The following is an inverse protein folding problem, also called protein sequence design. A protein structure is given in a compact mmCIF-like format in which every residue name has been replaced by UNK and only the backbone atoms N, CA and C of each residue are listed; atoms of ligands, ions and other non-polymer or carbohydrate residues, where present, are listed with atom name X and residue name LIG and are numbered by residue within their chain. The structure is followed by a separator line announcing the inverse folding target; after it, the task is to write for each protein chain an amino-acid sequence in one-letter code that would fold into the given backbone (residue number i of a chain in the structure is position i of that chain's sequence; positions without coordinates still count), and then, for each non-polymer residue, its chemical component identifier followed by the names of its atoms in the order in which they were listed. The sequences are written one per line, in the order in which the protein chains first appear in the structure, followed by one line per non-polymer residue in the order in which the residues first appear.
data_IF_944003644105
#
_entry.id   IF_944003644105
#
_cell.length_a   1.000
_cell.length_b   1.000
_cell.length_c   1.000
_cell.angle_alpha   90.00
_cell.angle_beta   90.00
_cell.angle_gamma   90.00
#
_symmetry.space_group_name_H-M   'P 1'
#
loop_
_entity.id
_entity.type
_entity.pdbx_description
1 polymer ?
#
# COMPACT_ATOMS: atom_id res chain seq x y z
N UNK A 1 7.33 14.45 -19.15
CA UNK A 1 6.79 15.44 -17.90
C UNK A 1 6.31 15.06 -16.54
N UNK A 2 7.39 15.10 -15.82
CA UNK A 2 6.62 14.63 -14.21
C UNK A 2 4.91 15.72 -13.92
N UNK A 3 3.74 14.39 -13.92
CA UNK A 3 2.41 15.36 -13.81
C UNK A 3 2.68 15.56 -12.58
N UNK A 4 1.89 17.43 -11.94
CA UNK A 4 2.05 17.66 -10.81
C UNK A 4 0.45 17.67 -10.02
N UNK A 5 0.15 17.38 -9.20
CA UNK A 5 -1.39 17.56 -9.13
C UNK A 5 -1.42 18.66 -7.45
N UNK A 6 -2.30 19.41 -7.50
CA UNK A 6 -2.27 20.23 -6.37
C UNK A 6 -3.08 20.18 -5.57
N UNK A 7 -3.41 19.84 -4.19
CA UNK A 7 -4.34 19.47 -3.35
C UNK A 7 -4.59 20.12 -2.37
N UNK A 8 -5.85 20.76 -2.02
CA UNK A 8 -5.97 21.53 -0.55
C UNK A 8 -6.88 20.86 0.59
N UNK A 9 -6.46 20.95 1.27
CA UNK A 9 -7.00 19.68 2.46
C UNK A 9 -7.26 20.78 3.83
N UNK A 10 -8.26 20.71 4.20
CA UNK A 10 -9.00 20.73 5.10
C UNK A 10 -8.93 20.06 6.40
N UNK A 11 -8.33 20.71 7.32
CA UNK A 11 -7.75 19.87 8.96
C UNK A 11 -8.70 20.40 9.96
N UNK A 12 -9.12 19.86 10.83
CA UNK A 12 -10.02 20.23 12.06
C UNK A 12 -8.84 20.16 13.34
N UNK A 13 -9.30 21.18 14.45
CA UNK A 13 -8.30 21.63 15.34
C UNK A 13 -7.38 21.10 15.70
N UNK A 14 -7.81 19.70 16.37
CA UNK A 14 -6.45 19.13 17.08
C UNK A 14 -5.72 18.74 15.83
N UNK A 15 -5.90 18.00 14.76
CA UNK A 15 -5.23 17.70 13.35
C UNK A 15 -4.31 19.12 13.14
N UNK A 16 -4.93 20.24 12.91
CA UNK A 16 -4.38 21.64 12.50
C UNK A 16 -2.84 21.80 13.39
N UNK A 17 -3.15 21.80 14.97
CA UNK A 17 -2.10 21.88 16.00
C UNK A 17 -1.19 21.02 15.92
N UNK A 18 -1.33 19.59 15.44
CA UNK A 18 -0.44 18.81 15.49
C UNK A 18 0.33 19.18 14.49
N UNK A 19 -0.37 19.32 13.34
CA UNK A 19 0.83 19.86 11.95
C UNK A 19 1.88 20.70 12.58
N UNK A 20 0.91 21.90 12.98
CA UNK A 20 1.89 23.62 13.48
C UNK A 20 3.03 22.63 14.53
N UNK A 21 2.97 21.92 15.15
CA UNK A 21 3.42 21.34 16.32
C UNK A 21 4.92 20.95 15.49
N UNK A 22 4.38 20.33 14.49
CA UNK A 22 6.03 19.38 13.65
C UNK A 22 6.43 20.00 12.35
N UNK A 23 6.09 21.31 12.00
CA UNK A 23 6.32 22.38 11.00
C UNK A 23 6.98 23.11 11.43
N UNK A 24 7.73 24.06 10.85
CA UNK A 24 8.80 25.19 10.95
C UNK A 24 10.15 25.28 11.77
N UNK A 25 10.49 25.92 12.66
CA UNK A 25 12.20 25.91 12.73
C UNK A 25 12.22 25.33 13.56
N UNK A 26 11.22 24.89 14.71
CA UNK A 26 11.28 24.23 15.64
C UNK A 26 10.73 22.57 15.45
N UNK A 27 9.83 22.70 14.04
CA UNK A 27 9.55 21.28 13.77
C UNK A 27 10.46 20.38 12.90
N UNK A 28 10.18 19.15 12.64
CA UNK A 28 10.87 17.85 11.74
C UNK A 28 10.70 18.23 10.82
N UNK A 29 9.36 19.26 9.76
CA UNK A 29 9.40 19.79 8.77
C UNK A 29 9.38 21.24 8.29
N UNK A 30 9.71 21.68 6.93
CA UNK A 30 10.00 23.21 6.98
C UNK A 30 8.61 23.35 6.49
N UNK A 31 7.57 22.76 5.96
CA UNK A 31 6.11 23.28 5.65
C UNK A 31 5.15 22.36 5.73
N UNK A 32 4.09 22.53 5.21
CA UNK A 32 2.69 21.22 5.62
C UNK A 32 2.95 20.74 4.16
N UNK A 33 3.37 20.62 2.94
CA UNK A 33 3.33 20.35 2.03
C UNK A 33 4.10 19.46 1.96
N UNK A 34 5.50 19.51 2.42
CA UNK A 34 6.47 18.41 2.79
C UNK A 34 5.79 17.15 3.50
N UNK A 35 5.01 17.89 4.73
CA UNK A 35 4.67 16.86 6.19
C UNK A 35 3.84 16.00 5.35
N UNK A 36 2.85 16.50 4.81
CA UNK A 36 1.97 15.73 4.06
C UNK A 36 2.26 14.83 2.95
N UNK A 37 3.50 15.24 1.74
CA UNK A 37 3.89 14.57 0.84
C UNK A 37 4.57 13.25 1.78
N UNK A 38 5.29 13.39 2.54
CA UNK A 38 5.61 12.34 3.51
C UNK A 38 4.77 11.22 4.06
N UNK A 39 3.56 11.88 4.71
CA UNK A 39 2.32 11.23 5.13
C UNK A 39 2.32 10.40 3.87
N UNK A 40 1.71 10.64 2.91
CA UNK A 40 1.41 9.96 1.45
C UNK A 40 2.55 9.14 1.19
N UNK A 41 3.53 9.35 1.27
CA UNK A 41 4.88 8.17 1.10
C UNK A 41 4.22 7.24 1.88
N UNK A 42 4.69 7.66 3.50
CA UNK A 42 4.71 6.20 4.27
C UNK A 42 2.95 5.11 3.77
N UNK A 43 2.11 6.07 3.73
CA UNK A 43 0.87 5.09 3.55
C UNK A 43 0.89 4.61 2.03
N UNK A 44 1.45 4.61 1.53
CA UNK A 44 1.76 4.63 0.39
C UNK A 44 2.54 3.00 0.48
N UNK A 45 3.67 3.19 1.17
CA UNK A 45 4.65 1.65 1.30
C UNK A 45 4.01 1.07 2.47
N UNK A 46 3.18 1.58 3.31
CA UNK A 46 2.43 0.84 4.17
C UNK A 46 1.52 -0.02 3.13
N UNK A 47 0.83 0.27 2.64
CA UNK A 47 -0.51 -0.33 1.81
C UNK A 47 0.16 -1.56 0.89
N UNK A 48 1.67 -1.19 -0.15
CA UNK A 48 1.93 -1.78 -0.36
C UNK A 48 3.01 -3.34 0.05
N UNK A 49 3.38 -3.19 1.22
CA UNK A 49 3.84 -3.89 2.20
C UNK A 49 3.03 -4.81 2.88
N UNK A 50 2.20 -4.39 3.00
CA UNK A 50 0.71 -5.19 3.60
C UNK A 50 -0.04 -5.81 2.07
N UNK A 51 0.10 -5.30 0.82
CA UNK A 51 -0.62 -5.80 -0.25
C UNK A 51 0.68 -7.51 -0.49
N UNK A 52 2.13 -7.34 -0.32
CA UNK A 52 2.85 -8.32 -0.25
C UNK A 52 2.66 -9.06 0.60
N UNK A 53 2.93 -8.74 1.98
CA UNK A 53 2.54 -9.54 2.86
C UNK A 53 1.12 -10.52 3.19
N UNK A 54 0.39 -10.20 2.43
CA UNK A 54 -0.97 -10.89 2.53
C UNK A 54 -0.75 -11.48 1.23
N UNK A 55 -0.07 -11.56 0.36
CA UNK A 55 0.45 -12.64 -1.00
C UNK A 55 1.53 -13.71 -0.65
N UNK A 56 2.63 -13.38 0.26
CA UNK A 56 3.02 -14.24 0.99
C UNK A 56 2.43 -14.94 1.90
N UNK A 57 1.49 -14.77 2.61
CA UNK A 57 0.96 -15.68 3.35
C UNK A 57 -0.35 -16.67 2.99
N UNK A 58 -0.75 -16.01 1.56
CA UNK A 58 -1.63 -16.93 0.77
C UNK A 58 -0.67 -17.99 0.18
N UNK A 59 0.28 -17.70 -0.55
CA UNK A 59 1.10 -18.17 -1.25
C UNK A 59 1.99 -19.33 -0.23
N UNK A 60 2.59 -19.15 1.09
CA UNK A 60 3.15 -19.93 2.40
C UNK A 60 1.83 -21.07 2.52
N UNK A 61 0.71 -20.85 2.64
CA UNK A 61 -0.18 -21.56 2.88
C UNK A 61 -0.74 -22.38 1.76
N UNK A 62 -0.70 -22.05 0.26
CA UNK A 62 -0.90 -22.93 -0.17
C UNK A 62 -0.01 -23.90 -0.73
N UNK A 63 1.85 -23.76 -0.57
CA UNK A 63 2.66 -24.62 -0.83
C UNK A 63 3.01 -25.11 0.29
N UNK A 64 2.47 -24.81 1.58
CA UNK A 64 2.65 -25.79 3.03
C UNK A 64 1.84 -27.64 2.55
N UNK A 65 1.03 -27.77 1.75
CA UNK A 65 0.39 -28.77 1.12
C UNK A 65 1.45 -29.68 1.07
N UNK A 66 1.56 -30.90 1.32
CA UNK A 66 2.60 -32.11 0.92
C UNK A 66 2.27 -32.10 -1.16
N UNK A 67 3.66 -32.49 -1.59
CA UNK A 67 3.85 -32.29 -3.08
C UNK A 67 2.54 -33.59 -3.67
N UNK A 68 2.61 -34.39 -2.85
CA UNK A 68 2.08 -36.04 -3.66
C UNK A 68 0.38 -35.43 -3.38
N UNK A 69 -0.01 -34.34 -2.62
CA UNK A 69 -1.48 -33.71 -2.96
C UNK A 69 -1.49 -33.00 -4.15
N UNK A 70 -0.65 -32.40 -5.14
CA UNK A 70 -0.74 -31.68 -6.39
C UNK A 70 -0.89 -32.69 -7.27
N UNK A 71 -2.10 -32.22 -8.36
CA UNK A 71 -2.72 -32.81 -9.53
C UNK A 71 -1.75 -32.06 -10.94
N UNK A 72 -1.75 -33.22 -11.64
CA UNK A 72 -1.19 -32.57 -12.90
C UNK A 72 -2.46 -31.99 -13.85
N UNK A 73 -1.76 -30.27 -13.85
CA UNK A 73 -3.38 -29.75 -14.78
C UNK A 73 -2.62 -28.94 -15.92
N UNK A 74 -3.31 -28.88 -17.49
CA UNK A 74 -2.73 -28.14 -18.02
C UNK A 74 -3.58 -26.60 -17.97
N UNK A 75 -2.76 -25.78 -19.09
CA UNK A 75 -3.65 -24.69 -19.36
C UNK A 75 -5.09 -24.90 -20.12
N UNK A 76 -5.36 -26.00 -20.86
CA UNK A 76 -6.18 -25.97 -22.16
C UNK A 76 -7.55 -27.09 -21.37
N UNK A 77 -7.20 -27.69 -19.97
CA UNK A 77 -8.30 -27.87 -18.77
C UNK A 77 -8.98 -27.07 -18.37
N UNK A 78 -7.63 -25.83 -17.70
CA UNK A 78 -8.54 -24.66 -17.04
C UNK A 78 -9.38 -23.77 -17.88
N UNK A 79 -9.22 -23.29 -19.20
CA UNK A 79 -9.33 -22.82 -20.33
C UNK A 79 -11.45 -23.58 -20.29
N UNK A 80 -10.95 -24.89 -20.93
CA UNK A 80 -12.36 -25.38 -20.94
C UNK A 80 -13.16 -25.38 -19.65
N UNK A 81 -12.64 -25.07 -18.69
CA UNK A 81 -13.48 -25.43 -17.18
C UNK A 81 -14.07 -24.21 -17.01
N UNK A 82 -13.51 -22.76 -17.36
CA UNK A 82 -14.22 -21.81 -17.47
C UNK A 82 -14.76 -20.84 -18.15
N UNK A 83 -15.48 -21.91 -19.70
CA UNK A 83 -15.73 -21.44 -20.41
C UNK A 83 -17.23 -20.87 -20.51
N UNK A 84 -17.76 -20.92 -19.32
CA UNK A 84 -19.68 -20.87 -18.96
C UNK A 84 -19.91 -19.91 -19.02
#
# INVERSE_FOLDING_TARGET
MSRTTTMTVRLGGALSDFVSANVGDDGSYENVSEYIRDLIRRDKERAEQEAVNRLKAELIHAFAAPEETYQPLTAAEVIARNRA
#
